data_IF_467955068121
#
_entry.id   IF_467955068121
#
_cell.length_a   1.000
_cell.length_b   1.000
_cell.length_c   1.000
_cell.angle_alpha   90.00
_cell.angle_beta   90.00
_cell.angle_gamma   90.00
#
_symmetry.space_group_name_H-M   'P 1'
#
loop_
_entity.id
_entity.type
_entity.pdbx_description
1 polymer ?
#
# COMPACT_ATOMS: atom_id res chain seq x y z
N UNK A 1 48.71 -4.83 -22.52
CA UNK A 1 48.58 -4.31 -21.40
C UNK A 1 46.87 -4.45 -21.75
N UNK A 2 46.38 -5.40 -21.13
CA UNK A 2 44.74 -5.21 -21.07
C UNK A 2 44.02 -4.15 -19.80
N UNK A 3 43.43 -3.26 -20.76
CA UNK A 3 42.68 -2.14 -19.89
C UNK A 3 41.57 -3.34 -19.50
N UNK A 4 41.73 -2.77 -17.64
CA UNK A 4 40.45 -3.30 -16.82
C UNK A 4 39.12 -2.98 -17.01
N UNK A 5 37.87 -3.36 -17.50
CA UNK A 5 36.83 -2.93 -17.68
C UNK A 5 36.30 -2.35 -16.32
N UNK A 6 35.59 -1.02 -16.23
CA UNK A 6 34.97 -0.46 -15.33
C UNK A 6 34.03 -1.00 -14.73
N UNK A 7 34.03 -1.79 -13.65
CA UNK A 7 33.10 -2.39 -12.83
C UNK A 7 31.63 -1.54 -12.90
N UNK A 8 30.88 -2.44 -13.07
CA UNK A 8 29.56 -1.83 -13.22
C UNK A 8 29.07 -1.62 -11.81
N UNK A 9 28.57 -0.26 -11.86
CA UNK A 9 28.59 -0.01 -10.38
C UNK A 9 27.33 -0.85 -9.89
N UNK A 10 27.43 -1.00 -8.84
CA UNK A 10 26.62 -1.65 -8.03
C UNK A 10 24.84 -0.95 -7.87
N UNK A 11 24.20 -1.47 -8.08
CA UNK A 11 22.74 -0.38 -8.31
C UNK A 11 22.73 -0.57 -6.86
N UNK A 12 21.94 0.45 -6.35
CA UNK A 12 21.75 1.15 -4.91
C UNK A 12 20.58 -0.05 -4.35
N UNK A 13 20.72 -0.25 -3.28
CA UNK A 13 19.86 -1.60 -2.35
C UNK A 13 18.68 -0.83 -1.78
N UNK A 14 17.95 -1.38 -1.93
CA UNK A 14 16.72 -0.97 -1.52
C UNK A 14 16.46 -0.93 -0.35
N UNK A 15 15.89 0.32 0.36
CA UNK A 15 15.44 0.68 1.73
C UNK A 15 14.31 0.93 2.45
N UNK A 16 14.02 0.82 3.42
CA UNK A 16 12.76 0.93 4.26
C UNK A 16 12.32 2.29 4.94
N UNK A 17 11.36 3.22 4.66
CA UNK A 17 10.92 3.98 5.62
C UNK A 17 9.86 3.22 6.36
N UNK A 18 9.55 3.83 7.27
CA UNK A 18 8.13 3.54 8.20
C UNK A 18 7.32 4.60 8.95
N UNK A 19 5.88 4.55 8.14
CA UNK A 19 5.12 5.97 9.21
C UNK A 19 3.82 5.51 9.46
N UNK A 20 3.47 6.01 10.39
CA UNK A 20 2.03 5.96 10.37
C UNK A 20 1.38 7.08 9.83
N UNK A 21 0.17 6.66 9.75
CA UNK A 21 -1.21 7.60 9.08
C UNK A 21 -0.97 8.64 9.74
N UNK A 22 -1.24 9.65 8.97
CA UNK A 22 -2.06 11.15 9.74
C UNK A 22 -2.85 11.87 9.09
N UNK A 23 -3.28 12.75 9.43
CA UNK A 23 -4.11 13.89 8.23
C UNK A 23 -5.32 12.99 8.05
N UNK A 24 -5.75 12.04 8.22
CA UNK A 24 -6.97 10.93 8.00
C UNK A 24 -8.15 12.06 7.74
N UNK A 25 -8.93 12.65 6.24
CA UNK A 25 -10.28 13.19 6.51
C UNK A 25 -11.01 12.56 5.84
N UNK A 26 -12.44 12.19 5.96
CA UNK A 26 -13.41 11.36 5.56
C UNK A 26 -13.56 12.15 4.21
N UNK A 27 -13.60 11.53 3.02
CA UNK A 27 -13.47 12.41 1.61
C UNK A 27 -15.36 11.71 1.17
N UNK A 28 -15.99 10.82 1.70
CA UNK A 28 -17.22 10.27 1.48
C UNK A 28 -17.46 9.22 2.47
N UNK A 29 -18.98 9.23 2.17
CA UNK A 29 -19.58 8.06 2.90
C UNK A 29 -21.09 7.81 2.44
N UNK A 30 -20.97 6.52 2.05
CA UNK A 30 -22.89 6.32 1.83
C UNK A 30 -24.15 6.32 2.49
N UNK A 31 -24.72 6.91 1.48
CA UNK A 31 -26.19 7.03 2.36
C UNK A 31 -26.81 5.72 3.14
N UNK A 32 -26.58 5.66 4.71
CA UNK A 32 -27.38 4.71 5.35
C UNK A 32 -28.76 4.36 5.25
N UNK A 33 -29.44 5.71 5.15
CA UNK A 33 -31.10 5.59 4.69
C UNK A 33 -31.65 5.16 3.59
N UNK A 34 -30.53 4.94 2.63
CA UNK A 34 -30.63 4.03 1.39
C UNK A 34 -29.68 2.29 1.51
N UNK A 35 -29.26 2.90 2.10
CA UNK A 35 -28.87 1.19 2.91
C UNK A 35 -27.30 0.68 2.71
N UNK A 36 -26.79 1.83 2.27
CA UNK A 36 -25.31 1.88 1.80
C UNK A 36 -24.55 2.01 3.56
N UNK A 37 -23.33 1.11 3.34
CA UNK A 37 -22.46 1.23 4.44
C UNK A 37 -20.92 0.86 4.32
N UNK A 38 -21.01 2.05 3.20
CA UNK A 38 -19.02 2.26 3.63
C UNK A 38 -18.51 3.79 3.68
N UNK A 39 -17.36 3.66 3.58
CA UNK A 39 -16.77 4.75 4.46
C UNK A 39 -15.50 5.53 3.49
N UNK A 40 -14.92 6.42 2.90
CA UNK A 40 -13.76 6.43 2.17
C UNK A 40 -13.02 7.66 3.01
N UNK A 41 -11.73 7.29 3.25
CA UNK A 41 -10.68 8.07 3.98
C UNK A 41 -9.54 8.30 2.81
N UNK A 42 -9.07 9.93 3.16
CA UNK A 42 -7.77 10.18 2.71
C UNK A 42 -6.60 10.29 3.64
N UNK A 43 -5.89 10.00 4.05
CA UNK A 43 -5.12 10.24 4.87
C UNK A 43 -3.36 10.67 4.37
N UNK A 44 -2.83 11.53 4.98
CA UNK A 44 -1.20 11.33 4.55
C UNK A 44 -0.13 10.00 5.25
N UNK A 45 0.46 10.05 4.29
CA UNK A 45 1.55 9.30 3.98
C UNK A 45 2.82 9.66 4.15
N UNK A 46 4.10 8.87 3.50
CA UNK A 46 5.42 9.16 3.74
C UNK A 46 5.47 10.66 2.53
N UNK A 47 6.37 11.66 2.96
CA UNK A 47 6.30 12.47 2.16
C UNK A 47 4.88 13.32 1.81
N UNK A 48 4.05 13.01 1.77
CA UNK A 48 2.74 13.72 1.44
C UNK A 48 2.15 12.75 0.63
N UNK A 49 2.70 11.49 0.05
CA UNK A 49 1.66 10.56 -0.75
C UNK A 49 0.64 10.35 -0.06
N UNK A 50 -0.28 10.43 -0.41
CA UNK A 50 -1.98 9.89 -0.39
C UNK A 50 -2.00 8.62 -0.12
N UNK A 51 -2.80 8.02 0.95
CA UNK A 51 -3.03 6.93 1.16
C UNK A 51 -4.58 6.99 1.28
N UNK A 52 -5.18 6.64 0.36
CA UNK A 52 -6.60 6.14 0.26
C UNK A 52 -6.73 5.02 1.05
N UNK A 53 -8.25 4.75 1.67
CA UNK A 53 -8.91 3.80 2.57
C UNK A 53 -10.13 4.01 2.64
N UNK A 54 -10.48 2.36 1.96
CA UNK A 54 -12.08 2.75 2.18
C UNK A 54 -12.33 1.29 3.09
N UNK A 55 -13.96 1.32 3.11
CA UNK A 55 -14.01 0.67 4.10
C UNK A 55 -15.89 0.15 3.92
N UNK A 56 -16.47 -0.98 4.15
CA UNK A 56 -17.99 -1.46 4.09
C UNK A 56 -18.31 -2.36 4.52
N UNK A 57 -19.52 -2.26 5.16
CA UNK A 57 -19.51 -3.16 5.83
C UNK A 57 -18.92 -3.88 7.47
N UNK A 58 -18.28 -2.59 7.83
CA UNK A 58 -17.37 -2.71 8.83
C UNK A 58 -16.74 -3.90 9.10
N UNK A 59 -15.94 -4.70 7.38
CA UNK A 59 -15.57 -5.53 7.92
C UNK A 59 -14.64 -6.02 6.62
N UNK A 60 -14.93 -4.69 5.11
CA UNK A 60 -13.91 -5.47 4.32
C UNK A 60 -13.69 -3.97 3.71
N UNK A 61 -12.30 -4.15 3.48
CA UNK A 61 -11.54 -2.50 3.15
C UNK A 61 -10.78 -2.73 2.17
N UNK A 62 -10.22 -1.22 1.39
CA UNK A 62 -9.20 -1.60 0.59
C UNK A 62 -8.28 -0.28 0.25
N UNK A 63 -7.50 -0.35 -0.06
CA UNK A 63 -6.01 0.48 -0.07
C UNK A 63 -5.87 1.42 -1.24
N UNK A 64 -5.32 2.30 -1.25
CA UNK A 64 -4.23 2.72 -2.18
C UNK A 64 -3.40 4.00 -1.95
N UNK A 65 -2.61 4.09 -3.07
CA UNK A 65 -1.67 4.61 -2.47
C UNK A 65 -1.18 6.16 -3.51
N UNK A 66 -1.00 6.82 -3.73
CA UNK A 66 -0.67 7.99 -5.13
C UNK A 66 -1.48 8.92 -5.07
N UNK A 67 -1.32 9.95 -5.57
CA UNK A 67 -2.12 10.92 -5.94
C UNK A 67 -3.49 11.16 -6.43
N UNK A 68 -3.22 10.11 -7.38
CA UNK A 68 -4.85 9.89 -7.96
C UNK A 68 -5.70 9.18 -7.30
N UNK A 69 -6.92 9.39 -7.10
CA UNK A 69 -7.73 7.98 -5.91
C UNK A 69 -7.82 6.91 -6.74
N UNK A 70 -7.14 6.09 -5.84
CA UNK A 70 -7.24 4.41 -6.67
C UNK A 70 -7.64 3.88 -5.24
N UNK A 71 -8.61 2.37 -5.28
CA UNK A 71 -8.59 1.51 -4.30
C UNK A 71 -8.49 0.21 -5.32
N UNK A 72 -7.23 -0.63 -4.41
CA UNK A 72 -7.20 -2.39 -5.07
C UNK A 72 -7.61 -3.19 -3.38
N UNK A 73 -7.76 -4.31 -3.92
CA UNK A 73 -8.53 -4.98 -2.69
C UNK A 73 -9.66 -5.68 -2.94
N UNK A 74 -9.73 -6.22 -1.17
CA UNK A 74 -11.18 -6.07 -0.95
C UNK A 74 -10.90 -7.10 0.47
N UNK A 75 -10.24 -6.86 0.93
CA UNK A 75 -9.41 -7.26 2.33
C UNK A 75 -10.49 -7.48 3.46
N UNK A 76 -10.18 -8.45 4.07
CA UNK A 76 -10.81 -8.62 5.73
C UNK A 76 -10.19 -7.42 6.45
N UNK A 77 -10.27 -6.43 6.81
CA UNK A 77 -9.65 -5.38 7.43
C UNK A 77 -9.89 -5.20 9.33
N UNK A 78 -8.99 -5.67 10.02
CA UNK A 78 -8.75 -5.22 10.89
C UNK A 78 -7.62 -4.05 10.53
N UNK A 79 -7.08 -2.78 10.82
CA UNK A 79 -6.27 -2.08 10.96
C UNK A 79 -5.30 -1.68 11.86
N UNK A 80 -6.39 -2.82 12.89
CA UNK A 80 -5.83 -1.71 14.45
C UNK A 80 -5.59 -0.51 14.65
N UNK A 81 -5.23 0.11 16.00
CA UNK A 81 -5.47 1.11 16.07
C UNK A 81 -4.43 2.47 15.57
N UNK A 82 -3.44 1.44 14.80
CA UNK A 82 -2.39 2.21 14.56
C UNK A 82 -1.01 1.31 13.20
N UNK A 83 -1.62 1.22 12.18
CA UNK A 83 -1.78 0.30 11.21
C UNK A 83 -0.14 1.17 10.83
N UNK A 84 0.66 0.02 10.64
CA UNK A 84 1.92 0.45 10.21
C UNK A 84 2.40 0.06 8.51
N UNK A 85 2.50 1.46 7.96
CA UNK A 85 3.24 1.47 6.86
C UNK A 85 4.55 1.11 6.28
N UNK A 86 5.20 0.40 5.74
CA UNK A 86 6.57 0.35 5.68
C UNK A 86 6.49 0.43 4.02
N UNK A 87 6.96 1.71 3.53
CA UNK A 87 7.98 1.95 2.47
C UNK A 87 8.99 1.54 1.89
N UNK A 88 9.01 1.22 0.58
CA UNK A 88 10.09 0.49 0.03
C UNK A 88 10.27 1.32 -0.96
N UNK A 89 11.96 1.64 -0.71
CA UNK A 89 12.99 2.92 -1.99
C UNK A 89 13.75 2.94 -2.11
N UNK A 90 14.29 3.79 -3.15
CA UNK A 90 16.03 4.04 -3.26
C UNK A 90 16.09 5.43 -2.38
N UNK A 91 17.81 5.27 -1.82
CA UNK A 91 18.59 6.94 -1.48
C UNK A 91 19.21 7.39 -2.77
N UNK A 92 18.16 8.42 -3.73
CA UNK A 92 19.11 9.28 -4.51
C UNK A 92 19.06 10.48 -3.93
N UNK A 93 20.22 11.13 -4.62
CA UNK A 93 20.44 12.74 -4.43
C UNK A 93 19.24 13.87 -3.79
N UNK A 94 18.16 13.27 -4.32
CA UNK A 94 16.90 13.95 -3.77
C UNK A 94 16.04 13.48 -2.69
N UNK A 95 17.06 12.78 -2.04
CA UNK A 95 16.43 12.15 -1.07
C UNK A 95 15.70 10.79 -1.14
N UNK A 96 14.56 10.36 -0.45
CA UNK A 96 13.90 8.88 -0.67
C UNK A 96 12.83 8.82 -1.49
N UNK A 97 13.12 7.84 -2.36
CA UNK A 97 11.95 7.58 -3.25
C UNK A 97 11.28 6.33 -3.50
N UNK A 98 9.93 6.09 -2.98
CA UNK A 98 9.65 5.23 -2.56
C UNK A 98 8.64 4.83 -3.72
N UNK A 99 8.59 3.19 -4.39
CA UNK A 99 8.72 2.49 -5.28
C UNK A 99 7.25 1.51 -5.05
N UNK A 100 7.19 0.64 -3.69
CA UNK A 100 6.55 0.05 -3.13
C UNK A 100 6.06 0.29 -1.78
N UNK A 101 4.59 -0.26 -1.08
CA UNK A 101 4.38 -0.31 0.36
C UNK A 101 4.01 -1.85 1.06
N UNK A 102 4.63 -1.79 1.33
CA UNK A 102 3.93 -3.23 2.57
C UNK A 102 3.37 -3.13 4.01
N UNK A 103 2.42 -3.36 3.86
CA UNK A 103 1.27 -3.56 4.76
C UNK A 103 0.76 -4.66 5.37
N UNK A 104 1.12 -4.68 6.94
CA UNK A 104 0.25 -5.38 7.63
C UNK A 104 -0.83 -5.38 8.42
N UNK A 105 -1.82 -6.29 7.37
CA UNK A 105 -3.18 -6.46 8.05
C UNK A 105 -3.33 -7.17 8.37
N UNK A 106 -4.33 -7.07 9.78
CA UNK A 106 -4.54 -8.55 10.61
C UNK A 106 -6.12 -8.73 10.21
N UNK A 107 -6.37 -10.14 9.66
CA UNK A 107 -7.64 -10.47 9.10
C UNK A 107 -8.09 -10.01 10.03
N UNK A 108 -9.64 -10.29 10.02
CA UNK A 108 -11.08 -10.26 10.52
C UNK A 108 -11.40 -11.33 11.07
N UNK A 109 -11.15 -11.73 12.37
CA UNK A 109 -11.95 -12.61 12.43
C UNK A 109 -12.41 -13.03 14.21
N UNK A 110 -14.08 -13.68 13.71
CA UNK A 110 -14.71 -13.38 15.75
C UNK A 110 -13.90 -14.10 16.50
N UNK A 111 -13.66 -13.53 17.70
CA UNK A 111 -12.91 -14.37 18.58
C UNK A 111 -11.70 -13.37 19.05
N UNK A 112 -10.62 -13.76 19.87
CA UNK A 112 -9.33 -13.65 20.24
C UNK A 112 -8.30 -13.65 18.95
N UNK A 113 -8.40 -12.39 18.29
CA UNK A 113 -7.12 -12.51 16.97
C UNK A 113 -5.61 -12.38 17.48
N UNK A 114 -4.93 -13.64 17.22
CA UNK A 114 -3.67 -13.43 17.69
C UNK A 114 -2.90 -11.90 17.11
N UNK A 115 -2.50 -11.15 17.70
CA UNK A 115 -1.97 -9.80 17.02
C UNK A 115 -0.60 -10.12 16.20
N UNK A 116 -0.17 -11.37 16.17
CA UNK A 116 1.08 -11.81 15.12
C UNK A 116 0.60 -12.32 13.82
N UNK A 117 -0.99 -12.63 14.48
CA UNK A 117 -1.42 -13.33 12.77
C UNK A 117 -1.46 -12.30 11.46
N UNK A 118 -1.29 -11.10 11.66
CA UNK A 118 -1.28 -10.26 10.21
C UNK A 118 -0.38 -10.53 9.34
N UNK A 119 -1.33 -10.63 8.06
CA UNK A 119 -0.99 -10.73 7.14
C UNK A 119 0.40 -9.97 6.22
N UNK A 120 0.79 -10.49 5.31
CA UNK A 120 1.70 -8.80 4.25
C UNK A 120 0.85 -8.74 3.27
N UNK A 121 0.76 -7.60 2.40
CA UNK A 121 0.03 -7.21 1.35
C UNK A 121 0.99 -5.99 1.02
N UNK A 122 1.72 -6.34 -0.66
CA UNK A 122 2.54 -5.79 -1.25
C UNK A 122 2.08 -4.89 -2.32
N UNK A 123 2.57 -3.41 -1.94
CA UNK A 123 1.40 -2.10 -3.13
C UNK A 123 2.75 -1.87 -4.21
N UNK A 124 2.48 -2.01 -5.44
CA UNK A 124 3.48 -0.97 -5.98
C UNK A 124 2.99 0.05 -6.72
N UNK A 125 3.65 1.74 -6.42
CA UNK A 125 3.38 2.58 -6.71
C UNK A 125 3.65 2.73 -8.80
N UNK A 126 2.91 3.62 -9.16
CA UNK A 126 2.84 3.76 -10.59
C UNK A 126 3.31 5.06 -11.07
N UNK A 127 3.42 4.80 -12.07
CA UNK A 127 3.63 6.43 -12.87
C UNK A 127 2.33 6.81 -13.18
N UNK A 128 1.56 6.20 -13.25
CA UNK A 128 -0.10 7.13 -13.83
C UNK A 128 -0.68 7.14 -12.32
N UNK A 129 0.24 7.72 -11.12
CA UNK A 129 -0.20 8.43 -9.88
C UNK A 129 -1.29 7.32 -9.02
N UNK A 130 -1.62 5.95 -9.23
CA UNK A 130 -2.00 5.09 -8.38
C UNK A 130 -0.62 3.83 -8.39
N UNK A 131 -1.63 3.17 -7.36
CA UNK A 131 -0.79 1.55 -6.86
C UNK A 131 -1.78 0.41 -7.24
N UNK A 132 -1.33 -0.33 -7.46
CA UNK A 132 -1.63 -1.64 -7.23
C UNK A 132 -1.40 -2.94 -6.40
N UNK A 133 -1.87 -3.91 -6.39
CA UNK A 133 -1.68 -4.91 -5.35
C UNK A 133 -0.24 -5.71 -6.30
N UNK A 134 1.03 -6.49 -5.54
CA UNK A 134 1.65 -7.27 -6.32
C UNK A 134 1.70 -8.80 -5.73
N UNK A 135 1.49 -8.58 -4.31
CA UNK A 135 1.50 -9.75 -3.76
C UNK A 135 0.51 -9.84 -2.42
N UNK A 136 -0.76 -10.47 -2.54
CA UNK A 136 -1.58 -10.54 -0.93
C UNK A 136 -2.26 -12.25 -0.90
N UNK A 137 -2.11 -12.89 0.31
CA UNK A 137 -1.32 -12.26 1.66
C UNK A 137 -0.22 -12.97 1.04
N UNK A 138 1.14 -12.30 1.53
CA UNK A 138 2.13 -12.36 2.15
C UNK A 138 2.40 -13.13 2.80
N UNK A 139 3.19 -14.44 3.50
CA UNK A 139 3.57 -15.06 4.70
C UNK A 139 4.48 -14.61 5.78
N UNK A 140 5.65 -13.91 5.58
CA UNK A 140 6.25 -13.64 6.03
C UNK A 140 7.06 -11.99 6.02
N UNK A 141 7.40 -10.84 6.69
CA UNK A 141 8.12 -9.88 5.98
C UNK A 141 9.34 -9.54 5.15
N UNK A 142 9.89 -10.89 5.24
CA UNK A 142 11.43 -11.14 4.46
C UNK A 142 11.00 -11.32 3.03
N UNK A 143 9.70 -12.00 2.94
CA UNK A 143 8.76 -12.47 1.76
C UNK A 143 8.20 -11.29 1.01
N UNK A 144 7.92 -10.27 1.94
CA UNK A 144 7.12 -9.16 1.67
C UNK A 144 8.19 -8.20 0.84
N UNK A 145 9.44 -7.63 1.61
CA UNK A 145 10.45 -7.18 1.32
C UNK A 145 11.16 -7.71 0.05
N UNK A 146 11.52 -9.18 -0.30
CA UNK A 146 12.15 -9.54 -1.34
C UNK A 146 11.13 -9.57 -2.34
N UNK A 147 9.88 -9.45 -2.19
CA UNK A 147 8.86 -9.19 -3.31
C UNK A 147 8.71 -7.84 -3.96
N UNK A 148 8.72 -7.53 -2.93
CA UNK A 148 8.84 -5.38 -3.02
C UNK A 148 10.02 -5.29 -4.06
N UNK A 149 11.06 -5.70 -4.01
CA UNK A 149 12.31 -5.37 -4.30
C UNK A 149 12.49 -5.76 -5.36
N UNK A 150 11.88 -6.98 -5.61
CA UNK A 150 12.17 -7.71 -7.05
C UNK A 150 11.13 -6.85 -8.46
N UNK A 151 10.27 -6.36 -7.35
CA UNK A 151 9.28 -5.25 -8.28
C UNK A 151 9.49 -3.92 -9.00
N UNK A 152 11.03 -3.53 -8.60
CA UNK A 152 11.55 -2.14 -9.41
C UNK A 152 11.64 -2.21 -10.77
N UNK A 153 11.96 -2.72 -11.61
CA UNK A 153 11.90 -2.74 -12.43
C UNK A 153 10.75 -3.22 -13.74
N UNK A 154 10.39 -4.05 -13.26
CA UNK A 154 9.03 -4.69 -13.50
C UNK A 154 8.24 -5.41 -12.67
N UNK A 155 6.50 -5.03 -13.03
CA UNK A 155 5.85 -5.58 -12.26
C UNK A 155 4.43 -6.07 -12.75
N UNK A 156 3.83 -7.35 -12.49
CA UNK A 156 2.11 -7.28 -12.82
C UNK A 156 1.78 -7.06 -11.60
N UNK A 157 0.29 -6.64 -11.78
CA UNK A 157 -0.66 -6.16 -10.74
C UNK A 157 -1.59 -7.76 -10.51
N UNK A 158 -1.14 -8.21 -9.37
CA UNK A 158 -2.01 -9.25 -8.45
C UNK A 158 -3.44 -9.03 -8.55
N UNK A 159 -3.54 -7.09 -8.18
CA UNK A 159 -4.93 -6.72 -7.99
C UNK A 159 -4.81 -5.56 -8.53
N UNK A 160 -5.78 -5.09 -9.94
CA UNK A 160 -5.42 -3.67 -10.29
C UNK A 160 -6.20 -2.71 -9.60
N UNK A 161 -6.32 -1.62 -9.71
CA UNK A 161 -7.30 -0.81 -8.57
C UNK A 161 -8.37 -0.46 -9.10
N UNK A 162 -9.59 0.02 -8.80
CA UNK A 162 -10.64 0.22 -9.19
C UNK A 162 -10.66 1.88 -9.09
N UNK A 163 -10.73 2.69 -9.80
CA UNK A 163 -10.85 4.40 -10.15
C UNK A 163 -12.19 4.37 -9.59
N UNK A 164 -12.59 5.31 -8.46
CA UNK A 164 -13.64 5.67 -8.56
C UNK A 164 -14.76 4.63 -7.62
N UNK A 165 -14.53 3.47 -7.38
CA UNK A 165 -14.99 2.83 -6.44
C UNK A 165 -16.76 2.84 -5.83
N UNK A 166 -16.67 4.05 -5.24
CA UNK A 166 -17.89 4.59 -4.59
C UNK A 166 -19.01 5.43 -5.21
N UNK A 167 -18.29 5.67 -6.55
CA UNK A 167 -19.22 6.83 -7.26
C UNK A 167 -19.02 8.06 -7.09
N UNK A 168 -18.12 8.49 -6.78
CA UNK A 168 -17.30 9.54 -6.66
C UNK A 168 -16.77 10.25 -7.54
N UNK A 169 -17.66 10.62 -9.06
CA UNK A 169 -17.42 11.29 -9.94
C UNK A 169 -17.15 13.05 -9.52
N UNK A 170 -15.44 13.10 -9.77
CA UNK A 170 -14.55 14.63 -9.23
C UNK A 170 -15.22 15.40 -9.99
#
# INVERSE_FOLDING_TARGET
MALAAPAAGQEPAPVSERTLLSGCTLIAAGDVDQGEDWVSHRCTGLDGIPVWMAFSDSARGWLGFGERRNHSGGFGLDLGSNPMFEWRGLVGLRGFVPFAVIVRLTPYAPGEVDPEAGEFHVFRLRDDETSCVIGAPVQSHAEALALADSTRARFTCHSEPTIDRFGLDD
#
